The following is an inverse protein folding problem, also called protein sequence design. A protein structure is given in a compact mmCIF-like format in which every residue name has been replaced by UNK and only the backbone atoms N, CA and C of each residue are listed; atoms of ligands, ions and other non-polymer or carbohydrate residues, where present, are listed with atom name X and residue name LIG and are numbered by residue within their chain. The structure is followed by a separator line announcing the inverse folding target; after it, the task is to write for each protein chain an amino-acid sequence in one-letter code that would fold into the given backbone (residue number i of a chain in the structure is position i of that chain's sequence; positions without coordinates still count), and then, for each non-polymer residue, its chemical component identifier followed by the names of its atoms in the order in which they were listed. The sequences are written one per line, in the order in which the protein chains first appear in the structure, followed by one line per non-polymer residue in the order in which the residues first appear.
data_IF_030573149430
#
_entry.id   IF_030573149430
#
_cell.length_a   1.000
_cell.length_b   1.000
_cell.length_c   1.000
_cell.angle_alpha   90.00
_cell.angle_beta   90.00
_cell.angle_gamma   90.00
#
_symmetry.space_group_name_H-M   'P 1'
#
loop_
_entity.id
_entity.type
_entity.pdbx_description
1 polymer ?
#
# COMPACT_ATOMS: atom_id res chain seq x y z
N UNK A 1 29.93 -13.48 2.41
CA UNK A 1 28.31 -13.57 2.54
C UNK A 1 28.10 -13.80 0.51
N UNK A 2 27.39 -15.09 0.95
CA UNK A 2 27.38 -15.75 -0.65
C UNK A 2 26.13 -15.47 -1.38
N UNK A 3 25.76 -15.76 -2.38
CA UNK A 3 24.67 -15.26 -3.17
C UNK A 3 23.55 -15.96 -2.37
N UNK A 4 23.35 -17.29 -1.99
CA UNK A 4 22.42 -17.85 -1.25
C UNK A 4 22.18 -16.70 0.06
N UNK A 5 23.01 -16.30 0.75
CA UNK A 5 22.79 -15.52 1.70
C UNK A 5 21.70 -14.39 1.74
N UNK A 6 22.06 -14.12 0.21
CA UNK A 6 21.22 -12.85 0.08
C UNK A 6 20.13 -13.15 -0.40
N UNK A 7 19.69 -14.28 -1.38
CA UNK A 7 18.52 -14.66 -1.21
C UNK A 7 17.48 -15.00 -0.59
N UNK A 8 18.40 -15.63 0.81
CA UNK A 8 17.30 -15.68 2.24
C UNK A 8 17.20 -14.34 2.37
N UNK A 9 18.15 -13.29 2.95
CA UNK A 9 17.61 -11.85 3.32
C UNK A 9 16.34 -11.63 2.30
N UNK A 10 16.03 -11.94 1.11
CA UNK A 10 15.59 -11.21 0.39
C UNK A 10 14.22 -12.12 0.43
N UNK A 11 13.97 -13.57 0.67
CA UNK A 11 13.08 -13.92 1.42
C UNK A 11 12.32 -13.69 2.78
N UNK A 12 13.13 -13.50 3.73
CA UNK A 12 13.01 -13.12 4.63
C UNK A 12 11.97 -11.59 4.55
N UNK A 13 12.61 -10.80 3.49
CA UNK A 13 12.15 -9.06 4.00
C UNK A 13 10.91 -9.05 2.93
N UNK A 14 10.60 -9.97 2.02
CA UNK A 14 9.71 -10.47 1.45
C UNK A 14 8.51 -11.16 2.63
N UNK A 15 8.13 -12.26 3.12
CA UNK A 15 7.84 -12.29 4.59
C UNK A 15 6.95 -11.13 4.73
N UNK A 16 8.04 -9.92 5.73
CA UNK A 16 7.88 -8.80 6.24
C UNK A 16 6.83 -7.85 5.06
N UNK A 17 7.14 -7.85 3.75
CA UNK A 17 6.32 -7.01 2.91
C UNK A 17 5.13 -7.25 2.74
N UNK A 18 4.92 -8.70 2.53
CA UNK A 18 3.84 -9.44 2.77
C UNK A 18 2.44 -9.13 3.91
N UNK A 19 3.59 -9.20 5.45
CA UNK A 19 2.18 -8.86 6.39
C UNK A 19 2.53 -7.50 6.00
N UNK A 20 3.09 -6.54 6.00
CA UNK A 20 3.46 -4.87 6.19
C UNK A 20 1.91 -4.36 5.30
N UNK A 21 1.49 -5.15 3.83
CA UNK A 21 0.73 -5.17 3.14
C UNK A 21 -0.07 -5.25 3.05
N UNK A 22 -0.87 -6.82 3.92
CA UNK A 22 -1.84 -7.24 4.86
C UNK A 22 -2.51 -6.04 5.89
N UNK A 23 -1.68 -5.53 6.84
CA UNK A 23 -2.10 -4.87 7.81
C UNK A 23 -2.52 -3.55 7.19
N UNK A 24 -1.87 -3.01 6.11
CA UNK A 24 -2.04 -2.01 5.50
C UNK A 24 -3.83 -2.64 4.58
N UNK A 25 -3.81 -3.27 4.06
CA UNK A 25 -5.20 -3.61 3.12
C UNK A 25 -6.15 -3.87 4.15
N UNK A 26 -6.11 -4.12 5.74
CA UNK A 26 -7.18 -4.35 6.92
C UNK A 26 -7.38 -2.80 7.35
N UNK A 27 -6.14 -2.39 7.30
CA UNK A 27 -6.80 -0.47 7.39
C UNK A 27 -7.32 0.05 6.37
N UNK A 28 -7.37 -0.20 4.86
CA UNK A 28 -8.28 0.23 3.98
C UNK A 28 -9.52 0.06 4.20
N UNK A 29 -9.36 -1.21 4.77
CA UNK A 29 -11.05 -2.57 4.29
C UNK A 29 -11.66 -1.41 5.74
N UNK A 30 -11.05 -1.00 6.77
CA UNK A 30 -11.95 -0.68 7.89
C UNK A 30 -11.99 0.96 7.58
N UNK A 31 -11.27 1.61 6.77
CA UNK A 31 -11.76 2.99 6.08
C UNK A 31 -13.34 2.70 5.33
N UNK A 32 -13.01 1.90 4.32
CA UNK A 32 -14.09 2.03 3.71
C UNK A 32 -15.60 1.13 3.93
N UNK A 33 -15.40 0.67 5.09
CA UNK A 33 -16.46 0.50 5.83
C UNK A 33 -16.93 1.73 6.67
N UNK A 34 -16.49 2.64 7.18
CA UNK A 34 -16.85 3.61 8.04
C UNK A 34 -17.39 4.97 6.92
N UNK A 35 -16.48 4.66 5.29
CA UNK A 35 -17.05 5.43 4.92
C UNK A 35 -18.62 5.06 4.14
N UNK A 36 -18.69 3.77 4.33
CA UNK A 36 -20.11 3.00 3.62
C UNK A 36 -21.53 3.62 4.22
N UNK A 37 -21.33 4.38 5.54
CA UNK A 37 -22.11 5.23 6.86
C UNK A 37 -21.99 6.72 6.48
N UNK A 38 -20.99 7.12 5.42
CA UNK A 38 -21.19 8.16 5.25
C UNK A 38 -20.91 8.85 3.55
N UNK A 39 -21.65 9.85 3.37
CA UNK A 39 -21.73 9.58 1.96
C UNK A 39 -20.13 9.96 1.10
N UNK A 40 -18.97 9.85 1.44
CA UNK A 40 -18.25 10.25 1.05
C UNK A 40 -17.22 9.23 0.31
N UNK A 41 -16.75 9.52 -0.66
CA UNK A 41 -15.95 9.02 -1.98
C UNK A 41 -14.90 8.23 -1.13
N UNK A 42 -14.64 6.77 -2.47
CA UNK A 42 -13.80 6.40 -2.36
C UNK A 42 -12.64 6.53 -3.20
N UNK A 43 -12.56 7.64 -3.91
CA UNK A 43 -11.29 8.17 -4.73
C UNK A 43 -11.39 9.32 -4.07
N UNK A 44 -10.11 9.81 -3.33
CA UNK A 44 -9.89 10.99 -2.21
C UNK A 44 -8.53 11.37 -3.41
N UNK A 45 -8.37 12.46 -4.18
CA UNK A 45 -6.70 12.42 -5.30
C UNK A 45 -5.45 13.26 -4.37
N UNK A 46 -6.49 14.13 -2.90
CA UNK A 46 -5.67 14.98 -2.17
C UNK A 46 -5.61 13.72 -1.23
N UNK A 47 -5.95 13.06 -0.62
CA UNK A 47 -5.43 12.10 0.31
C UNK A 47 -4.37 10.88 -0.47
N UNK A 48 -4.50 10.37 -1.44
CA UNK A 48 -3.32 9.96 -1.97
C UNK A 48 -1.95 10.75 -2.24
N UNK A 49 -2.55 12.10 -2.61
CA UNK A 49 -0.96 13.38 -2.66
C UNK A 49 0.11 13.15 -1.62
N UNK A 50 -1.11 13.33 -0.61
CA UNK A 50 -0.01 13.05 0.63
C UNK A 50 0.36 11.57 1.42
N UNK A 51 -0.06 10.40 1.00
CA UNK A 51 0.65 9.48 0.87
C UNK A 51 1.48 9.20 0.16
N UNK A 52 2.10 9.73 -1.47
CA UNK A 52 3.51 9.73 -2.30
C UNK A 52 4.33 10.30 -1.34
N UNK A 53 3.75 11.81 -1.00
CA UNK A 53 4.56 12.84 0.33
C UNK A 53 5.12 11.98 1.12
N UNK A 54 4.26 10.94 1.95
CA UNK A 54 4.83 10.58 2.93
C UNK A 54 5.90 9.34 2.69
N UNK A 55 5.76 8.48 1.55
CA UNK A 55 6.03 7.50 0.76
C UNK A 55 7.57 8.20 0.36
N UNK A 56 8.03 8.96 -0.25
CA UNK A 56 8.96 9.88 -0.70
C UNK A 56 9.82 10.75 -0.09
N UNK A 57 9.29 10.91 1.05
CA UNK A 57 10.41 11.57 2.50
C UNK A 57 10.59 10.55 2.85
N UNK A 58 9.92 9.31 3.17
CA UNK A 58 10.90 8.02 3.92
C UNK A 58 11.55 6.99 3.72
N UNK A 59 11.65 7.37 2.01
CA UNK A 59 12.57 6.37 1.18
C UNK A 59 14.18 6.94 0.95
N UNK A 60 15.37 6.24 1.54
CA UNK A 60 16.52 6.32 2.10
C UNK A 60 17.17 5.98 1.03
N UNK A 61 16.69 5.25 0.01
CA UNK A 61 17.38 4.86 -1.53
C UNK A 61 17.56 3.09 -0.76
N UNK A 62 18.31 2.43 -1.27
CA UNK A 62 19.08 2.71 -2.97
C UNK A 62 17.91 2.81 -4.06
N UNK A 63 16.38 2.65 -3.69
CA UNK A 63 15.60 2.85 -4.87
C UNK A 63 15.19 4.21 -5.17
N UNK A 64 15.44 4.53 -6.54
CA UNK A 64 15.27 6.00 -6.56
C UNK A 64 13.28 6.73 -6.40
N UNK A 65 12.93 7.51 -5.90
CA UNK A 65 12.01 8.02 -5.78
C UNK A 65 11.29 7.94 -7.01
N UNK A 66 10.92 7.69 -8.12
CA UNK A 66 10.32 7.43 -9.65
C UNK A 66 9.93 6.22 -9.18
N UNK A 67 10.66 5.25 -9.17
CA UNK A 67 10.30 3.55 -9.08
C UNK A 67 9.97 3.37 -7.63
N UNK A 68 10.07 4.05 -6.53
CA UNK A 68 9.33 4.02 -4.87
C UNK A 68 7.60 4.40 -5.08
N UNK A 69 7.72 5.40 -6.06
CA UNK A 69 6.01 5.80 -6.96
C UNK A 69 6.01 5.33 -7.44
N UNK A 70 6.14 4.57 -8.03
CA UNK A 70 5.53 3.53 -9.08
C UNK A 70 4.86 2.22 -8.53
N UNK A 71 6.05 1.62 -7.72
CA UNK A 71 5.12 0.96 -6.70
C UNK A 71 4.52 1.49 -5.68
N UNK A 72 4.01 2.22 -5.46
CA UNK A 72 3.01 2.90 -4.46
C UNK A 72 1.59 3.13 -4.65
N UNK A 73 1.91 3.44 -6.43
CA UNK A 73 1.04 3.84 -7.11
C UNK A 73 -0.23 2.40 -7.49
N UNK A 74 0.80 1.21 -7.61
CA UNK A 74 0.05 -0.16 -7.55
C UNK A 74 -0.59 -0.21 -6.25
N UNK A 75 -0.01 -0.14 -5.41
CA UNK A 75 -0.50 -0.70 -3.73
C UNK A 75 -1.70 0.33 -3.51
N UNK A 76 -1.92 1.23 -3.78
CA UNK A 76 -2.67 2.54 -3.89
C UNK A 76 -4.17 1.75 -4.85
N UNK A 77 -3.40 1.66 -6.13
CA UNK A 77 -4.92 1.08 -6.78
C UNK A 77 -5.27 -0.03 -6.21
N UNK A 78 -4.46 -1.36 -5.45
CA UNK A 78 -5.22 -2.56 -5.13
C UNK A 78 -6.19 -2.29 -3.80
N UNK A 79 -5.86 -1.15 -2.94
CA UNK A 79 -6.95 -0.87 -2.09
C UNK A 79 -7.64 -0.64 -2.31
N UNK A 80 -7.82 0.53 -3.31
CA UNK A 80 -9.23 1.05 -3.98
C UNK A 80 -9.86 0.49 -4.47
N UNK A 81 -9.69 -0.94 -5.03
CA UNK A 81 -9.98 -2.31 -5.61
C UNK A 81 -11.15 -2.82 -4.58
N UNK A 82 -9.94 -3.12 -3.29
CA UNK A 82 -10.41 -3.89 -1.90
C UNK A 82 -11.45 -3.08 -1.39
N UNK A 83 -11.53 -1.14 -1.81
CA UNK A 83 -12.87 -1.34 -1.04
C UNK A 83 -13.58 -0.89 -1.46
N UNK A 84 -14.13 -0.85 -2.69
CA UNK A 84 -14.97 -1.34 -3.89
C UNK A 84 -15.37 -2.54 -3.48
N UNK A 85 -14.80 -3.65 -3.61
CA UNK A 85 -15.55 -4.74 -3.27
C UNK A 85 -16.12 -5.13 -2.31
N UNK A 86 -16.12 -4.42 -1.68
CA UNK A 86 -16.74 -4.77 -0.16
C UNK A 86 -17.94 -3.64 -0.02
N UNK A 87 -18.06 -2.98 -0.59
CA UNK A 87 -19.50 -1.97 -0.61
C UNK A 87 -20.71 -2.71 -1.67
N UNK A 88 -20.11 -4.15 -2.53
CA UNK A 88 -20.93 -4.50 -3.20
C UNK A 88 -21.46 -6.26 -2.67
N UNK A 89 -20.86 -6.23 -1.16
CA UNK A 89 -20.85 -7.75 -0.64
C UNK A 89 -21.84 -6.90 0.70
N UNK A 90 -21.91 -6.35 1.04
CA UNK A 90 -22.93 -6.00 1.59
C UNK A 90 -24.41 -5.03 1.46
#
# INVERSE_FOLDING_TARGET
MEIADWRKKIDELDARIVKLISERAAAAQEIGKLKQGSALPVYEPDREKIVFQNVLAANPGPLPNAEMQHIYERIIDVMRTLQRRDEKQS
#
